data_IF_964032468564
#
_entry.id   IF_964032468564
#
_cell.length_a   1.000
_cell.length_b   1.000
_cell.length_c   1.000
_cell.angle_alpha   90.00
_cell.angle_beta   90.00
_cell.angle_gamma   90.00
#
_symmetry.space_group_name_H-M   'P 1'
#
loop_
_entity.id
_entity.type
_entity.pdbx_description
1 polymer ?
#
# COMPACT_ATOMS: atom_id res chain seq x y z
N UNK A 1 -1.79 24.03 17.74
CA UNK A 1 -1.86 22.79 18.27
C UNK A 1 -1.39 21.67 17.08
N UNK A 2 -0.45 21.33 17.55
CA UNK A 2 0.64 20.63 16.14
C UNK A 2 -0.17 18.80 16.23
N UNK A 3 -0.68 18.86 15.15
CA UNK A 3 -1.29 17.85 14.42
C UNK A 3 -0.51 16.54 14.72
N UNK A 4 -1.25 15.83 15.02
CA UNK A 4 0.08 14.52 15.39
C UNK A 4 -0.47 13.71 13.99
N UNK A 5 1.18 13.76 13.48
CA UNK A 5 1.09 12.66 12.21
C UNK A 5 1.12 11.21 12.57
N UNK A 6 -0.04 10.86 12.56
CA UNK A 6 -0.33 9.71 12.87
C UNK A 6 -0.31 8.57 11.61
N UNK A 7 -0.14 7.26 11.48
CA UNK A 7 -0.45 6.35 10.17
C UNK A 7 -1.54 5.66 11.47
N UNK A 8 -2.85 5.44 11.20
CA UNK A 8 -3.78 4.84 11.72
C UNK A 8 -4.61 4.16 10.60
N UNK A 9 -5.05 2.53 10.59
CA UNK A 9 -5.56 1.72 9.86
C UNK A 9 -6.78 0.90 10.80
N UNK A 10 -7.99 1.32 10.55
CA UNK A 10 -8.53 0.75 11.31
C UNK A 10 -8.53 0.44 12.80
N UNK A 11 -8.42 1.96 13.34
CA UNK A 11 -8.20 2.09 14.83
C UNK A 11 -7.02 1.69 15.49
N UNK A 12 -6.30 1.07 14.48
CA UNK A 12 -4.90 1.05 14.90
C UNK A 12 -3.19 1.33 14.22
N UNK A 13 -2.76 2.04 15.07
CA UNK A 13 -1.70 3.09 14.57
C UNK A 13 -0.45 2.02 14.67
N UNK A 14 0.04 2.56 13.63
CA UNK A 14 1.40 1.75 12.78
C UNK A 14 2.99 2.99 13.19
N UNK A 15 4.00 2.68 13.31
CA UNK A 15 4.94 3.29 13.17
C UNK A 15 5.59 3.44 11.39
N UNK A 16 5.52 2.70 10.89
CA UNK A 16 5.97 2.64 9.37
C UNK A 16 4.53 2.54 8.48
N UNK A 17 4.32 3.95 7.38
CA UNK A 17 3.99 4.02 6.54
C UNK A 17 4.05 3.26 4.75
N UNK A 18 5.43 2.64 5.15
CA UNK A 18 5.33 1.64 3.89
C UNK A 18 4.68 -0.06 4.23
N UNK A 19 3.83 -0.58 3.42
CA UNK A 19 3.66 -1.76 3.88
C UNK A 19 4.37 -2.69 2.74
N UNK A 20 4.57 -3.81 2.66
CA UNK A 20 5.62 -4.68 2.30
C UNK A 20 4.64 -6.08 1.84
N UNK A 21 4.66 -6.26 0.42
CA UNK A 21 4.17 -7.67 0.29
C UNK A 21 5.27 -8.68 0.43
N UNK A 22 4.63 -10.11 0.51
CA UNK A 22 5.38 -10.84 0.67
C UNK A 22 5.70 -12.41 -0.28
N UNK A 23 5.44 -11.75 -1.58
CA UNK A 23 5.65 -12.88 -3.07
C UNK A 23 6.63 -12.52 -3.22
N UNK A 24 7.09 -13.31 -4.78
CA UNK A 24 8.17 -12.78 -5.46
C UNK A 24 9.59 -12.60 -4.77
N UNK A 25 10.08 -12.70 -4.06
CA UNK A 25 11.35 -13.10 -3.29
C UNK A 25 12.13 -14.52 -3.78
N UNK A 26 13.56 -15.14 -3.54
CA UNK A 26 13.83 -16.11 -3.63
C UNK A 26 13.64 -17.15 -2.61
N UNK A 27 13.23 -17.04 -1.41
CA UNK A 27 12.90 -17.88 -0.26
C UNK A 27 12.89 -16.94 0.36
N UNK A 28 12.07 -17.50 1.87
CA UNK A 28 11.25 -17.07 2.72
C UNK A 28 12.19 -16.14 4.10
N UNK A 29 13.54 -16.41 3.93
CA UNK A 29 14.62 -16.01 4.73
C UNK A 29 15.11 -14.60 4.27
N UNK A 30 14.80 -14.49 2.68
CA UNK A 30 15.03 -13.27 1.68
C UNK A 30 14.00 -12.18 1.96
N UNK A 31 12.99 -12.96 2.49
CA UNK A 31 11.53 -12.15 2.36
C UNK A 31 11.39 -11.45 3.38
N UNK A 32 11.69 -12.54 4.99
CA UNK A 32 11.96 -12.05 5.91
C UNK A 32 12.66 -10.84 6.60
N UNK A 33 14.26 -11.14 5.71
CA UNK A 33 15.19 -10.15 5.86
C UNK A 33 14.87 -8.72 4.92
N UNK A 34 14.14 -8.25 3.88
CA UNK A 34 13.95 -7.50 3.13
C UNK A 34 12.77 -6.68 4.04
N UNK A 35 12.23 -7.40 5.25
CA UNK A 35 10.81 -6.95 5.73
C UNK A 35 11.60 -6.13 6.99
N UNK A 36 12.43 -7.22 7.39
CA UNK A 36 12.96 -6.32 8.51
C UNK A 36 13.68 -5.28 8.36
N UNK A 37 14.48 -4.87 7.23
CA UNK A 37 15.00 -3.99 6.92
C UNK A 37 14.52 -2.71 6.43
N UNK A 38 13.15 -2.80 5.90
CA UNK A 38 12.26 -1.96 5.65
C UNK A 38 11.23 -1.18 6.75
N UNK A 39 11.35 -2.24 7.77
CA UNK A 39 10.98 -1.67 9.05
C UNK A 39 9.22 -1.54 8.58
N UNK A 40 8.80 -2.49 7.86
CA UNK A 40 7.19 -2.23 7.65
C UNK A 40 6.71 -3.29 8.48
N UNK A 41 5.45 -2.57 9.52
CA UNK A 41 4.71 -3.55 10.11
C UNK A 41 3.36 -4.19 10.08
N UNK A 42 3.13 -3.96 8.47
CA UNK A 42 2.06 -4.55 7.77
C UNK A 42 2.77 -5.37 6.64
N UNK A 43 2.43 -6.80 6.48
CA UNK A 43 2.99 -7.09 5.24
C UNK A 43 1.44 -7.93 4.58
N UNK A 44 1.65 -7.88 3.28
CA UNK A 44 0.40 -8.83 2.95
C UNK A 44 0.80 -10.24 2.48
N UNK A 45 -0.12 -10.94 2.62
CA UNK A 45 -0.31 -12.40 2.59
C UNK A 45 -1.24 -12.82 1.73
N UNK A 46 -0.66 -13.07 0.29
CA UNK A 46 -2.21 -13.78 0.06
C UNK A 46 -2.42 -14.78 0.00
N UNK A 47 -3.86 -15.37 0.45
CA UNK A 47 -4.17 -16.56 1.28
C UNK A 47 -4.36 -17.58 0.64
N UNK A 48 -4.11 -17.71 -0.97
CA UNK A 48 -3.83 -18.66 -2.02
C UNK A 48 -2.41 -19.47 -1.71
N UNK A 49 -1.35 -18.51 -1.04
CA UNK A 49 -0.09 -19.25 -1.29
C UNK A 49 0.17 -19.61 0.18
N UNK A 50 -0.84 -19.36 0.99
CA UNK A 50 -0.46 -19.69 2.53
C UNK A 50 -0.46 -21.44 2.40
N UNK A 51 0.63 -22.18 2.87
CA UNK A 51 0.45 -23.48 2.71
C UNK A 51 -0.20 -24.06 4.18
N UNK A 52 -1.69 -24.36 3.97
CA UNK A 52 -2.26 -24.67 4.84
C UNK A 52 -2.86 -26.22 4.67
N UNK A 53 -1.81 -27.38 3.87
CA UNK A 53 -1.74 -28.56 4.07
C UNK A 53 -0.64 -29.54 4.33
N UNK A 54 0.49 -28.88 4.07
CA UNK A 54 1.62 -29.63 4.16
C UNK A 54 2.57 -29.13 5.79
N UNK A 55 2.35 -29.79 6.26
CA UNK A 55 3.08 -29.40 7.87
C UNK A 55 4.44 -29.53 7.46
N UNK A 56 5.05 -30.08 6.66
CA UNK A 56 6.48 -30.50 6.75
C UNK A 56 7.28 -29.26 6.21
N UNK A 57 6.53 -28.15 5.40
CA UNK A 57 7.36 -27.05 4.63
C UNK A 57 6.96 -26.04 6.14
N UNK A 58 8.43 -25.11 6.46
CA UNK A 58 8.61 -24.38 6.97
C UNK A 58 6.84 -22.98 6.84
N UNK A 59 6.63 -22.31 7.39
CA UNK A 59 5.51 -21.41 7.21
C UNK A 59 5.80 -20.18 7.01
N UNK A 60 5.13 -18.99 6.56
CA UNK A 60 5.61 -17.61 6.76
C UNK A 60 5.98 -17.04 7.88
N UNK A 61 4.74 -17.70 8.99
CA UNK A 61 5.30 -17.41 10.25
C UNK A 61 6.01 -17.47 11.53
N UNK A 62 7.01 -19.05 11.12
CA UNK A 62 8.17 -19.41 11.37
C UNK A 62 9.33 -18.38 10.91
N UNK A 63 8.95 -17.53 9.82
CA UNK A 63 10.12 -16.57 9.71
C UNK A 63 9.94 -14.80 10.19
N UNK A 64 8.54 -14.98 9.79
CA UNK A 64 7.84 -12.98 10.08
C UNK A 64 6.86 -13.64 11.66
N UNK A 65 7.15 -12.78 12.70
CA UNK A 65 6.61 -13.12 13.89
C UNK A 65 5.22 -12.23 13.69
N UNK A 66 3.96 -13.15 13.96
CA UNK A 66 2.86 -12.18 13.64
C UNK A 66 2.42 -11.38 14.95
N UNK A 67 3.25 -11.66 16.31
CA UNK A 67 2.97 -10.60 17.27
C UNK A 67 3.81 -8.98 16.94
N UNK A 68 5.04 -9.42 16.08
CA UNK A 68 5.40 -7.72 16.09
C UNK A 68 4.76 -7.27 14.53
N UNK A 69 4.55 -7.93 13.50
CA UNK A 69 3.79 -8.28 12.20
C UNK A 69 2.71 -7.93 12.20
N UNK A 70 1.63 -7.11 11.65
CA UNK A 70 0.43 -7.35 11.31
C UNK A 70 0.38 -7.77 9.54
N UNK A 71 -0.49 -9.05 9.67
CA UNK A 71 -0.61 -9.72 8.52
C UNK A 71 -1.90 -9.22 8.19
N UNK A 72 -1.54 -8.79 6.31
CA UNK A 72 -2.68 -8.51 5.83
C UNK A 72 -3.25 -9.06 4.31
N UNK A 73 -3.50 -10.30 4.74
CA UNK A 73 -4.19 -11.35 3.91
C UNK A 73 -4.93 -10.71 2.64
N UNK A 74 -4.88 -11.26 1.69
CA UNK A 74 -5.47 -10.29 0.24
C UNK A 74 -5.89 -11.24 -0.99
N UNK A 75 -6.54 -11.13 -1.59
CA UNK A 75 -7.26 -11.61 -3.07
C UNK A 75 -6.47 -11.52 -4.07
N UNK A 76 -5.08 -11.62 -3.96
CA UNK A 76 -4.00 -11.47 -4.96
C UNK A 76 -4.15 -12.76 -5.86
N UNK A 77 -4.96 -12.75 -7.63
CA UNK A 77 -5.28 -13.40 -8.23
C UNK A 77 -6.91 -14.06 -8.14
N UNK A 78 -7.46 -13.60 -7.47
CA UNK A 78 -9.08 -13.39 -7.83
C UNK A 78 -9.30 -12.31 -9.08
N UNK A 79 -10.31 -13.37 -10.07
CA UNK A 79 -11.03 -12.54 -11.03
C UNK A 79 -12.43 -12.05 -11.29
N UNK A 80 -12.86 -12.51 -10.04
CA UNK A 80 -14.43 -12.55 -9.56
C UNK A 80 -15.04 -11.92 -8.10
N UNK A 81 -15.71 -11.45 -7.54
CA UNK A 81 -16.49 -11.36 -6.25
C UNK A 81 -16.24 -12.56 -5.37
N UNK A 82 -16.52 -13.50 -6.22
CA UNK A 82 -17.21 -14.66 -5.75
C UNK A 82 -16.13 -15.71 -4.95
N UNK A 83 -15.05 -15.29 -5.59
CA UNK A 83 -13.49 -15.83 -5.46
C UNK A 83 -12.94 -14.93 -4.77
N UNK A 84 -13.08 -13.74 -4.43
CA UNK A 84 -12.74 -13.10 -3.31
C UNK A 84 -12.91 -13.03 -2.14
N UNK A 85 -14.74 -12.87 -2.10
CA UNK A 85 -15.34 -13.29 -1.10
C UNK A 85 -14.89 -14.77 -0.28
N UNK A 86 -14.89 -15.70 -1.19
CA UNK A 86 -14.61 -17.21 -0.98
C UNK A 86 -13.01 -17.16 -0.10
N UNK A 87 -11.93 -16.19 -0.56
CA UNK A 87 -10.86 -16.46 -0.24
C UNK A 87 -11.12 -15.75 0.76
N UNK A 88 -11.14 -14.66 1.23
CA UNK A 88 -11.42 -13.77 2.11
C UNK A 88 -12.15 -14.21 3.51
N UNK A 89 -13.12 -15.39 3.75
CA UNK A 89 -14.21 -15.99 4.03
C UNK A 89 -13.20 -16.90 4.69
N UNK A 90 -12.36 -18.03 3.99
CA UNK A 90 -11.15 -19.01 4.72
C UNK A 90 -10.25 -17.78 5.29
N UNK A 91 -10.08 -17.38 5.08
CA UNK A 91 -8.41 -16.49 5.94
C UNK A 91 -9.53 -15.93 7.05
N UNK A 92 -10.87 -15.96 7.47
CA UNK A 92 -10.83 -15.85 8.81
C UNK A 92 -11.46 -16.57 9.62
N UNK A 93 -11.71 -17.57 8.83
CA UNK A 93 -12.27 -19.33 9.49
C UNK A 93 -10.55 -19.71 10.18
N UNK A 94 -9.60 -19.62 9.22
CA UNK A 94 -7.84 -20.37 9.54
C UNK A 94 -7.38 -19.06 10.27
N UNK A 95 -6.93 -18.12 10.48
CA UNK A 95 -6.82 -17.01 10.94
C UNK A 95 -7.17 -16.21 11.80
N UNK A 96 -8.36 -15.76 11.91
CA UNK A 96 -9.47 -14.82 12.70
C UNK A 96 -9.47 -13.49 11.72
N UNK A 97 -8.66 -13.26 10.55
CA UNK A 97 -8.32 -12.34 9.99
C UNK A 97 -9.07 -11.53 9.86
N UNK A 98 -9.88 -9.86 10.64
CA UNK A 98 -10.86 -9.56 10.00
C UNK A 98 -10.57 -8.30 9.08
N UNK A 99 -9.50 -7.76 9.40
CA UNK A 99 -8.28 -7.05 8.46
C UNK A 99 -7.65 -7.60 7.14
N UNK A 100 -8.16 -7.00 6.07
CA UNK A 100 -7.89 -7.51 5.03
C UNK A 100 -7.65 -6.70 3.99
N UNK A 101 -6.94 -7.04 2.61
CA UNK A 101 -6.96 -6.52 1.46
C UNK A 101 -7.81 -6.88 0.58
N UNK A 102 -8.72 -6.53 -0.24
CA UNK A 102 -9.41 -6.50 -1.37
C UNK A 102 -8.73 -6.34 -2.54
N UNK A 103 -8.61 -7.31 -4.04
CA UNK A 103 -8.25 -7.13 -4.53
C UNK A 103 -8.91 -8.20 -5.96
N UNK A 104 -9.87 -7.67 -6.69
CA UNK A 104 -10.45 -8.11 -7.86
C UNK A 104 -10.23 -7.58 -9.48
N UNK A 105 -9.56 -8.75 -9.93
CA UNK A 105 -8.68 -8.38 -10.85
C UNK A 105 -9.58 -8.47 -12.18
N UNK A 106 -9.89 -7.46 -13.35
CA UNK A 106 -10.82 -7.34 -14.20
C UNK A 106 -9.90 -7.84 -15.22
N UNK A 107 -8.69 -8.32 -15.79
CA UNK A 107 -7.86 -8.71 -17.23
C UNK A 107 -7.05 -9.35 -16.40
N UNK A 108 -6.47 -10.30 -16.95
CA UNK A 108 -5.17 -11.15 -16.65
C UNK A 108 -3.87 -10.10 -17.07
N UNK A 109 -3.64 -9.54 -18.33
CA UNK A 109 -2.83 -9.01 -18.92
C UNK A 109 -2.22 -7.33 -17.78
N UNK A 110 -3.53 -7.48 -17.83
CA UNK A 110 -3.08 -5.60 -17.35
C UNK A 110 -3.11 -5.65 -15.57
N UNK A 111 -3.59 -6.68 -15.37
CA UNK A 111 -4.11 -6.32 -13.81
C UNK A 111 -4.50 -5.50 -13.18
N UNK A 112 -5.34 -4.57 -13.81
CA UNK A 112 -6.16 -3.60 -13.76
C UNK A 112 -7.32 -3.94 -12.44
N UNK A 113 -7.65 -3.61 -11.47
CA UNK A 113 -8.96 -3.97 -10.85
C UNK A 113 -10.22 -3.79 -11.60
N UNK A 114 -11.11 -4.83 -11.25
CA UNK A 114 -12.51 -4.51 -12.14
C UNK A 114 -13.26 -3.96 -11.15
N UNK A 115 -13.57 -2.64 -11.14
CA UNK A 115 -14.43 -1.42 -10.36
C UNK A 115 -15.74 -2.13 -9.90
N UNK A 116 -16.71 -2.79 -10.74
CA UNK A 116 -18.06 -3.01 -10.49
C UNK A 116 -17.80 -4.35 -9.27
N UNK A 117 -17.03 -5.60 -9.68
CA UNK A 117 -16.72 -6.54 -8.61
C UNK A 117 -16.08 -6.46 -7.12
N UNK A 118 -15.23 -4.95 -7.89
CA UNK A 118 -14.43 -4.38 -5.94
C UNK A 118 -15.27 -3.49 -5.47
N UNK A 119 -16.29 -3.49 -5.90
CA UNK A 119 -17.29 -2.57 -4.96
C UNK A 119 -18.22 -3.06 -4.71
N UNK A 120 -19.04 -3.98 -5.19
CA UNK A 120 -20.00 -5.09 -4.89
C UNK A 120 -19.11 -6.39 -3.59
N UNK A 121 -18.06 -6.87 -3.46
CA UNK A 121 -17.01 -7.19 -3.05
C UNK A 121 -17.23 -6.33 -1.57
N UNK A 122 -16.80 -5.55 -1.62
CA UNK A 122 -16.61 -4.15 -0.80
C UNK A 122 -17.58 -4.05 0.40
N UNK A 123 -19.17 -3.95 -0.32
CA UNK A 123 -20.60 -3.71 0.24
C UNK A 123 -20.79 -5.07 1.10
N UNK A 124 -20.90 -5.88 0.64
CA UNK A 124 -20.79 -7.50 0.76
C UNK A 124 -19.48 -8.00 2.51
N UNK A 125 -18.64 -7.81 1.77
CA UNK A 125 -17.38 -7.83 3.46
C UNK A 125 -17.58 -7.09 4.74
N UNK A 126 -17.70 -5.33 3.91
CA UNK A 126 -18.23 -4.64 5.30
C UNK A 126 -19.10 -4.91 6.19
N UNK A 127 -20.40 -5.05 5.59
CA UNK A 127 -21.63 -6.02 5.97
C UNK A 127 -21.49 -7.20 6.95
N UNK A 128 -19.88 -8.25 6.07
CA UNK A 128 -19.58 -9.05 7.14
C UNK A 128 -19.26 -8.99 8.60
N UNK A 129 -19.10 -7.79 8.78
CA UNK A 129 -17.98 -7.11 9.79
C UNK A 129 -16.11 -7.34 9.15
N UNK A 130 -16.00 -7.47 7.74
CA UNK A 130 -14.33 -7.24 7.50
C UNK A 130 -13.83 -5.68 7.77
N UNK A 131 -12.77 -5.48 8.11
CA UNK A 131 -11.90 -4.26 7.83
C UNK A 131 -11.09 -4.39 6.34
N UNK A 132 -11.51 -3.67 5.31
CA UNK A 132 -11.50 -3.93 3.86
C UNK A 132 -10.46 -2.66 3.67
N UNK A 133 -9.33 -2.87 3.36
CA UNK A 133 -8.21 -2.27 2.62
C UNK A 133 -8.61 -2.18 1.05
N UNK A 134 -8.90 -1.53 0.15
CA UNK A 134 -9.23 -1.95 -1.21
C UNK A 134 -8.15 -1.30 -2.36
N UNK A 135 -8.07 -2.50 -3.04
CA UNK A 135 -6.88 -1.70 -3.91
C UNK A 135 -8.32 -1.79 -5.27
N UNK A 136 -7.52 -0.48 -5.69
CA UNK A 136 -8.79 0.08 -7.00
C UNK A 136 -8.38 1.07 -7.96
N UNK A 137 -8.27 1.40 -9.16
CA UNK A 137 -8.33 2.46 -10.22
C UNK A 137 -7.83 3.54 -9.59
N UNK A 138 -7.11 4.92 -9.85
CA UNK A 138 -6.96 5.97 -9.41
C UNK A 138 -8.25 6.78 -10.12
N UNK A 139 -8.97 6.08 -9.56
CA UNK A 139 -10.37 7.18 -10.28
C UNK A 139 -11.36 8.27 -8.72
N UNK A 140 -11.44 9.01 -8.50
CA UNK A 140 -11.83 10.05 -7.76
C UNK A 140 -13.50 9.29 -7.13
N UNK A 141 -14.15 8.93 -8.10
CA UNK A 141 -15.69 8.92 -7.92
C UNK A 141 -15.72 7.43 -7.71
N UNK A 142 -14.93 6.74 -7.76
CA UNK A 142 -14.81 5.07 -7.67
C UNK A 142 -14.24 5.27 -5.97
N UNK A 143 -13.14 5.65 -5.63
CA UNK A 143 -12.63 6.36 -4.44
C UNK A 143 -14.01 6.48 -3.66
N UNK A 144 -14.56 7.87 -3.84
CA UNK A 144 -15.25 7.95 -3.04
C UNK A 144 -16.83 6.93 -2.45
N UNK A 145 -17.22 6.05 -3.72
CA UNK A 145 -17.95 4.97 -3.18
C UNK A 145 -17.51 3.94 -2.43
N UNK A 146 -16.60 3.73 -2.69
CA UNK A 146 -15.82 2.29 -1.84
C UNK A 146 -15.63 3.20 -0.27
N UNK A 147 -15.06 4.36 -0.26
CA UNK A 147 -15.54 5.05 1.07
C UNK A 147 -17.32 4.93 1.80
N UNK A 148 -17.96 4.76 1.12
CA UNK A 148 -19.41 5.09 1.41
C UNK A 148 -20.02 3.39 1.29
N UNK A 149 -19.03 2.69 0.63
CA UNK A 149 -19.56 1.23 0.94
C UNK A 149 -18.77 0.29 2.63
N UNK A 150 -18.33 1.16 2.88
CA UNK A 150 -17.57 0.65 4.26
C UNK A 150 -16.06 0.53 4.26
N UNK A 151 -15.18 0.53 3.45
CA UNK A 151 -13.84 0.83 3.32
C UNK A 151 -13.20 1.56 4.17
N UNK A 152 -11.81 0.83 4.79
CA UNK A 152 -11.29 0.88 5.82
C UNK A 152 -9.90 1.86 5.24
N UNK A 153 -9.64 1.61 4.48
CA UNK A 153 -8.11 2.44 3.55
C UNK A 153 -8.73 2.34 2.03
N UNK A 154 -8.22 3.42 1.20
CA UNK A 154 -8.52 3.69 -0.18
C UNK A 154 -7.10 3.28 -0.69
N UNK A 155 -7.11 2.17 -1.45
CA UNK A 155 -5.63 1.71 -2.25
C UNK A 155 -5.25 1.65 -3.41
N UNK A 156 -5.25 3.12 -4.18
CA UNK A 156 -5.25 3.49 -5.94
C UNK A 156 -3.78 2.70 -6.10
N UNK A 157 -4.18 2.59 -7.31
CA UNK A 157 -2.90 2.10 -7.93
C UNK A 157 -2.06 3.14 -9.05
N UNK A 158 -0.94 3.15 -8.35
CA UNK A 158 0.62 4.21 -9.08
C UNK A 158 0.17 3.97 -10.51
N UNK A 159 0.29 2.74 -11.25
CA UNK A 159 0.80 1.90 -12.27
C UNK A 159 0.14 0.20 -12.50
N UNK A 160 -0.31 -0.60 -13.51
CA UNK A 160 -0.56 -2.08 -13.41
C UNK A 160 0.51 -2.65 -12.24
N UNK A 161 -0.11 -3.78 -11.79
CA UNK A 161 1.08 -4.87 -10.56
C UNK A 161 1.83 -5.03 -11.10
N UNK A 162 3.58 -4.76 -10.05
CA UNK A 162 4.51 -4.78 -10.74
C UNK A 162 5.17 -4.52 -12.39
N UNK A 163 4.49 -3.11 -12.28
CA UNK A 163 5.07 -2.55 -13.93
C UNK A 163 6.28 -1.64 -13.58
N UNK A 164 6.17 -1.24 -12.26
CA UNK A 164 7.68 -0.21 -12.41
C UNK A 164 7.61 0.98 -12.81
N UNK A 165 6.32 1.69 -13.16
CA UNK A 165 6.22 2.33 -14.12
C UNK A 165 6.18 4.27 -13.41
N UNK A 166 5.97 4.11 -11.79
CA UNK A 166 5.53 4.75 -10.68
C UNK A 166 4.50 5.52 -11.07
N UNK A 167 4.22 6.41 -10.63
CA UNK A 167 2.63 7.53 -10.52
C UNK A 167 2.60 7.91 -11.67
N UNK A 168 1.49 7.20 -12.60
CA UNK A 168 0.76 7.55 -13.90
C UNK A 168 0.44 9.28 -13.54
N UNK A 169 -0.60 9.21 -12.74
CA UNK A 169 -1.80 10.26 -12.34
C UNK A 169 -1.72 10.66 -10.90
N UNK A 170 -0.99 12.09 -10.87
CA UNK A 170 -0.58 12.48 -9.83
C UNK A 170 -1.69 13.63 -9.47
N UNK A 171 -2.93 13.76 -10.80
CA UNK A 171 -4.09 14.44 -10.18
C UNK A 171 -5.24 13.93 -9.29
N UNK A 172 -5.44 13.09 -10.11
CA UNK A 172 -6.15 11.87 -8.82
C UNK A 172 -6.18 11.74 -7.93
N UNK A 173 -4.89 11.64 -7.89
CA UNK A 173 -4.19 11.19 -6.26
C UNK A 173 -4.42 12.08 -5.58
N UNK A 174 -4.17 13.88 -5.94
CA UNK A 174 -4.58 14.31 -4.88
C UNK A 174 -6.37 15.26 -4.94
N UNK A 175 -6.75 14.62 -6.21
CA UNK A 175 -8.55 14.49 -5.97
C UNK A 175 -8.76 13.82 -5.12
N UNK A 176 -8.57 12.58 -4.77
CA UNK A 176 -8.74 11.68 -4.14
C UNK A 176 -8.24 11.88 -2.30
N UNK A 177 -7.11 12.65 -2.11
CA UNK A 177 -6.41 12.82 -1.08
C UNK A 177 -7.60 13.82 -0.32
N UNK A 178 -8.01 14.64 -1.80
CA UNK A 178 -8.66 15.68 -0.88
C UNK A 178 -10.01 15.57 -0.35
N UNK A 179 -10.54 14.22 -0.90
CA UNK A 179 -11.78 14.25 -0.83
C UNK A 179 -12.24 13.12 0.08
N UNK A 180 -11.25 11.96 0.04
CA UNK A 180 -11.19 10.77 1.32
C UNK A 180 -10.82 11.44 3.02
N UNK A 181 -11.77 10.88 3.92
CA UNK A 181 -10.90 11.04 5.25
C UNK A 181 -10.41 9.71 5.52
N UNK A 182 -10.73 8.28 4.78
CA UNK A 182 -9.81 7.23 5.09
C UNK A 182 -8.31 7.17 4.52
N UNK A 183 -7.20 6.69 5.19
CA UNK A 183 -6.30 6.35 4.81
C UNK A 183 -6.07 6.22 2.84
N UNK A 184 -5.05 6.64 2.57
CA UNK A 184 -4.85 6.88 0.92
C UNK A 184 -3.42 6.56 0.81
N UNK A 185 -3.15 4.99 0.30
CA UNK A 185 -2.26 3.69 0.34
C UNK A 185 -2.07 3.61 -1.17
N UNK A 186 -0.95 4.55 -1.64
CA UNK A 186 -0.55 3.88 -3.40
C UNK A 186 0.16 2.20 -3.15
N UNK A 187 -0.85 1.97 -4.23
CA UNK A 187 -0.39 0.15 -3.83
C UNK A 187 -0.31 0.07 -5.92
N UNK A 188 0.61 -0.97 -6.24
CA UNK A 188 1.00 -1.44 -7.06
C UNK A 188 1.57 -0.25 -8.12
N UNK A 189 2.84 -0.29 -9.22
CA UNK A 189 3.00 0.71 -9.60
C UNK A 189 5.30 0.98 -9.70
N UNK A 190 4.56 1.34 -8.03
CA UNK A 190 5.97 1.61 -7.57
C UNK A 190 7.23 0.86 -7.88
N UNK A 191 8.23 1.25 -8.73
CA UNK A 191 9.58 1.11 -9.27
C UNK A 191 10.69 0.82 -8.22
N UNK A 192 10.68 2.29 -8.11
CA UNK A 192 11.89 3.10 -7.83
C UNK A 192 11.65 4.10 -6.23
N UNK A 193 12.40 4.12 -5.23
CA UNK A 193 12.81 5.37 -4.26
C UNK A 193 11.66 6.62 -4.39
N UNK A 194 12.18 7.11 -5.52
CA UNK A 194 11.46 8.52 -5.93
C UNK A 194 9.95 8.72 -6.33
N UNK A 195 9.50 7.30 -6.47
CA UNK A 195 8.35 6.74 -6.81
C UNK A 195 7.44 6.79 -5.73
N UNK A 196 8.21 5.97 -4.65
CA UNK A 196 7.41 6.31 -3.01
C UNK A 196 7.92 7.79 -2.37
N UNK A 197 8.42 8.33 -2.83
CA UNK A 197 8.58 9.91 -2.18
C UNK A 197 7.70 10.17 -2.98
N UNK A 198 7.60 10.46 -4.07
CA UNK A 198 6.35 11.35 -4.82
C UNK A 198 4.76 10.85 -4.09
N UNK A 199 4.81 9.48 -3.57
CA UNK A 199 3.79 9.22 -3.16
C UNK A 199 3.36 9.79 -1.89
N UNK A 200 4.06 9.94 -1.16
CA UNK A 200 4.07 10.82 0.17
C UNK A 200 4.19 12.65 0.05
N UNK A 201 4.79 12.82 -0.60
CA UNK A 201 4.93 14.44 -0.99
C UNK A 201 2.95 14.44 -1.60
N UNK A 202 2.49 13.86 -2.66
CA UNK A 202 1.15 14.00 -3.04
C UNK A 202 0.24 14.18 -1.34
N UNK A 203 1.00 13.74 -0.09
CA UNK A 203 0.11 13.26 0.74
C UNK A 203 -0.71 12.26 0.69
N UNK A 204 -0.38 10.95 0.40
CA UNK A 204 -0.78 9.75 0.84
C UNK A 204 -0.48 9.82 2.12
N UNK A 205 -0.97 8.30 2.41
CA UNK A 205 -0.73 8.21 4.20
C UNK A 205 0.28 7.18 3.56
N UNK A 206 0.49 6.29 2.99
CA UNK A 206 1.22 5.26 3.24
C UNK A 206 1.51 5.01 1.51
N UNK A 207 2.69 3.73 1.28
CA UNK A 207 2.48 2.96 -0.02
C UNK A 207 2.80 1.49 0.28
N UNK A 208 2.26 0.79 -0.64
CA UNK A 208 2.60 -0.59 -0.92
C UNK A 208 3.53 -1.20 -1.84
N UNK A 209 4.71 -1.79 -1.37
CA UNK A 209 5.67 -1.69 -2.50
C UNK A 209 5.86 -3.50 -2.68
N UNK A 210 6.22 -4.00 -3.30
CA UNK A 210 6.60 -5.54 -3.13
C UNK A 210 7.26 -6.32 -4.30
N UNK A 211 7.10 -6.03 -5.63
CA UNK A 211 7.76 -6.36 -6.72
C UNK A 211 9.13 -5.39 -6.83
N UNK A 212 8.95 -4.25 -6.43
CA UNK A 212 10.77 -3.13 -6.66
C UNK A 212 11.59 -3.69 -5.80
N UNK A 213 10.95 -4.28 -4.33
CA UNK A 213 11.85 -5.00 -3.53
C UNK A 213 12.47 -6.06 -4.17
N UNK A 214 11.41 -7.10 -3.88
CA UNK A 214 12.22 -8.69 -4.38
C UNK A 214 12.55 -8.48 -5.68
N UNK A 215 12.50 -7.55 -6.76
CA UNK A 215 13.02 -8.14 -7.83
C UNK A 215 14.10 -6.78 -8.21
N UNK A 216 14.42 -6.27 -7.11
CA UNK A 216 15.72 -5.20 -7.02
C UNK A 216 17.09 -6.31 -7.24
N UNK A 217 18.02 -5.70 -8.35
CA UNK A 217 19.34 -6.56 -7.95
C UNK A 217 19.67 -6.60 -6.49
N UNK A 218 19.42 -5.88 -5.86
CA UNK A 218 19.75 -5.73 -4.36
C UNK A 218 18.77 -5.14 -3.75
N UNK A 219 17.69 -6.81 -3.57
CA UNK A 219 16.86 -6.35 -2.35
C UNK A 219 16.42 -5.85 -1.21
N UNK A 220 17.74 -6.15 -0.36
CA UNK A 220 17.89 -5.46 0.88
C UNK A 220 18.43 -3.81 1.14
N UNK A 221 19.11 -3.61 0.07
CA UNK A 221 19.68 -2.21 -0.22
C UNK A 221 18.36 -1.09 -0.83
N UNK A 222 17.76 -1.87 -1.90
CA UNK A 222 16.01 -1.55 -2.34
C UNK A 222 15.12 -1.09 -0.97
N UNK A 223 15.08 -2.00 0.22
CA UNK A 223 13.80 -2.22 1.12
C UNK A 223 14.43 -1.03 1.81
N UNK A 224 15.57 -0.67 2.18
CA UNK A 224 16.44 0.34 2.36
C UNK A 224 16.14 1.54 2.13
N UNK A 225 16.67 1.66 0.96
CA UNK A 225 16.09 2.81 0.30
C UNK A 225 14.96 3.27 -0.02
N UNK A 226 13.71 1.79 -0.13
CA UNK A 226 12.03 2.41 -0.01
C UNK A 226 11.72 3.06 1.64
N UNK A 227 12.29 2.28 2.77
CA UNK A 227 12.20 2.90 3.96
C UNK A 227 12.43 4.30 4.24
N UNK A 228 13.50 4.85 3.57
CA UNK A 228 14.37 5.72 3.75
C UNK A 228 13.15 7.27 2.91
N UNK A 229 12.99 6.78 1.79
CA UNK A 229 12.46 7.30 0.79
C UNK A 229 10.93 7.81 1.57
N UNK A 230 10.02 6.49 1.96
CA UNK A 230 8.61 6.83 2.96
C UNK A 230 9.04 8.24 3.78
N UNK A 231 9.83 8.23 4.48
CA UNK A 231 10.22 8.98 5.75
C UNK A 231 10.70 9.95 5.37
N UNK A 232 11.22 10.44 4.24
CA UNK A 232 11.88 11.74 3.49
C UNK A 232 10.20 12.50 2.93
N UNK A 233 9.47 12.02 1.76
CA UNK A 233 8.71 11.74 1.29
C UNK A 233 7.81 12.43 2.39
N UNK A 234 7.79 11.99 3.72
CA UNK A 234 5.83 12.32 4.75
C UNK A 234 6.97 13.97 4.99
N UNK A 235 7.94 13.77 5.36
CA UNK A 235 8.91 15.05 6.17
C UNK A 235 8.46 16.09 5.09
N UNK A 236 9.10 15.82 3.68
CA UNK A 236 8.69 17.23 2.93
C UNK A 236 7.26 17.18 2.65
N UNK A 237 6.64 16.25 2.59
CA UNK A 237 5.10 16.88 2.87
C UNK A 237 4.49 17.84 4.35
N UNK A 238 4.97 17.23 5.21
CA UNK A 238 4.64 17.98 6.42
C UNK A 238 5.43 19.30 6.48
N UNK A 239 6.13 19.69 6.15
CA UNK A 239 7.49 20.66 6.36
C UNK A 239 6.75 21.39 5.57
N UNK A 240 6.25 21.76 3.90
CA UNK A 240 5.57 21.88 3.31
C UNK A 240 6.59 22.96 2.61
N UNK A 241 5.59 22.63 1.18
CA UNK A 241 6.80 23.01 -0.55
C UNK A 241 6.88 24.78 -0.18
N UNK A 242 7.88 25.23 -0.94
CA UNK A 242 8.12 26.87 -1.81
C UNK A 242 7.05 26.78 -2.31
N UNK A 243 6.37 28.20 -2.99
CA UNK A 243 5.48 28.42 -4.02
C UNK A 243 6.20 28.23 -5.35
N UNK A 244 6.21 27.29 -6.68
CA UNK A 244 6.85 27.26 -7.76
C UNK A 244 6.78 28.59 -7.73
N UNK A 245 7.72 29.76 -8.45
CA UNK A 245 7.66 30.84 -9.33
C UNK A 245 8.76 30.47 -10.48
N UNK A 246 7.95 31.46 -11.64
CA UNK A 246 8.26 31.39 -12.92
C UNK A 246 10.18 31.95 -13.07
N UNK A 247 10.17 32.79 -12.77
CA UNK A 247 11.27 33.50 -12.35
C UNK A 247 12.52 33.14 -10.79
N UNK A 248 13.87 33.28 -11.58
CA UNK A 248 14.86 32.91 -10.58
C UNK A 248 14.54 34.06 -8.99
N UNK A 249 14.77 33.81 -7.88
CA UNK A 249 15.06 34.86 -6.19
C UNK A 249 16.03 34.41 -6.45
N UNK A 250 17.12 35.73 -6.08
CA UNK A 250 18.02 35.52 -5.22
C UNK A 250 18.18 35.29 -4.10
N UNK A 251 19.23 34.18 -3.33
CA UNK A 251 19.65 33.49 -1.97
C UNK A 251 19.59 35.30 -0.78
N UNK A 252 20.66 35.84 -1.90
CA UNK A 252 21.03 37.41 -0.83
C UNK A 252 20.58 38.00 -1.56
N UNK A 253 20.71 38.84 -0.34
CA UNK A 253 19.86 39.98 -0.77
C UNK A 253 21.24 41.76 -1.18
N UNK A 254 20.80 42.31 -1.61
CA UNK A 254 22.28 43.08 -2.33
C UNK A 254 21.62 44.37 -0.94
N UNK A 255 20.99 44.31 -0.37
CA UNK A 255 20.89 45.04 0.60
C UNK A 255 21.54 44.83 1.65
N UNK A 256 22.38 45.53 2.43
CA UNK A 256 23.26 45.27 3.45
C UNK A 256 25.33 44.77 2.94
N UNK A 257 25.00 44.58 1.93
CA UNK A 257 26.95 44.42 1.80
C UNK A 257 27.31 45.92 1.48
N UNK A 258 28.37 45.60 2.20
CA UNK A 258 29.81 46.55 2.63
C UNK A 258 30.31 46.57 1.40
#
# INVERSE_FOLDING_TARGET
MQIKDEFIVSKKKFSSRLIVGTGKYKNMSECAKAIKISGANIVTVAVRRVNISDKSKPLLMDYIDPKKITYLPNTAGCFTSEEALRTLRLAREIGGWKLVKLEVLGDKKTLFPDAVETLKSTEILTKEGFKVMVYCNDDPLMAKRLENAGACAIMPLAAPIGSGLGIQNKINLKIIRGQTKLPLIVDAGIGQASDAVEAMELGCDGVLINTAIAKAKKPYEMAEAMKLAVIAGRKSFLSGRIQPNLFGSASTTNKGLI
#
